data_IF_117993216542
#
_entry.id   IF_117993216542
#
_cell.length_a   1.000
_cell.length_b   1.000
_cell.length_c   1.000
_cell.angle_alpha   90.00
_cell.angle_beta   90.00
_cell.angle_gamma   90.00
#
_symmetry.space_group_name_H-M   'P 1'
#
loop_
_entity.id
_entity.type
_entity.pdbx_description
1 polymer ?
#
# COMPACT_ATOMS: atom_id res chain seq x y z
N UNK A 1 -13.01 -33.83 15.69
CA UNK A 1 -12.60 -32.11 16.17
C UNK A 1 -13.54 -30.94 15.92
N UNK A 2 -14.55 -31.17 14.84
CA UNK A 2 -15.67 -30.41 14.66
C UNK A 2 -16.16 -29.77 15.90
N UNK A 3 -16.59 -30.95 16.66
CA UNK A 3 -17.43 -29.79 18.24
C UNK A 3 -16.38 -29.14 19.29
N UNK A 4 -15.24 -29.98 18.94
CA UNK A 4 -14.53 -28.94 20.00
C UNK A 4 -14.13 -27.78 19.51
N UNK A 5 -13.97 -27.43 18.25
CA UNK A 5 -13.71 -26.06 17.33
C UNK A 5 -15.00 -25.12 17.77
N UNK A 6 -16.18 -25.82 17.39
CA UNK A 6 -17.33 -25.58 18.01
C UNK A 6 -17.81 -24.84 19.43
N UNK A 7 -17.38 -25.90 19.97
CA UNK A 7 -17.81 -25.35 21.64
C UNK A 7 -16.23 -24.20 22.16
N UNK A 8 -15.54 -24.24 21.49
CA UNK A 8 -14.17 -23.02 21.61
C UNK A 8 -14.23 -22.21 21.07
N UNK A 9 -15.30 -21.80 20.30
CA UNK A 9 -15.58 -20.52 19.38
C UNK A 9 -16.67 -20.06 20.16
N UNK A 10 -18.26 -20.74 20.91
CA UNK A 10 -18.61 -20.71 21.86
C UNK A 10 -18.47 -19.93 23.08
N UNK A 11 -17.30 -19.90 23.80
CA UNK A 11 -16.96 -19.79 25.18
C UNK A 11 -16.79 -18.02 24.74
N UNK A 12 -16.78 -17.77 23.84
CA UNK A 12 -16.77 -15.66 23.69
C UNK A 12 -17.83 -15.93 22.15
N UNK A 13 -19.32 -15.80 22.11
CA UNK A 13 -20.08 -15.60 21.33
C UNK A 13 -20.38 -14.51 20.62
N UNK A 14 -20.71 -14.57 19.50
CA UNK A 14 -20.78 -12.73 18.65
C UNK A 14 -22.13 -12.24 19.39
N UNK A 15 -21.70 -10.96 19.38
CA UNK A 15 -23.43 -10.08 20.04
C UNK A 15 -23.90 -10.06 19.13
N UNK A 16 -25.59 -9.41 19.25
CA UNK A 16 -26.72 -9.56 17.98
C UNK A 16 -26.21 -8.38 17.40
N UNK A 17 -25.55 -7.68 17.78
CA UNK A 17 -25.10 -6.57 16.40
C UNK A 17 -23.72 -6.12 16.31
N UNK A 18 -23.44 -6.94 15.34
CA UNK A 18 -21.60 -6.51 15.12
C UNK A 18 -21.22 -5.37 14.77
N UNK A 19 -20.03 -4.34 15.72
CA UNK A 19 -19.26 -3.05 15.20
C UNK A 19 -18.47 -3.21 14.18
N UNK A 20 -18.36 -3.16 12.50
CA UNK A 20 -17.17 -3.38 11.79
C UNK A 20 -16.69 -2.13 11.81
N UNK A 21 -17.17 -0.42 12.16
CA UNK A 21 -16.49 0.69 11.55
C UNK A 21 -15.35 0.62 13.20
N UNK A 22 -14.44 1.32 12.52
CA UNK A 22 -13.85 2.37 14.40
C UNK A 22 -14.73 3.43 14.66
N UNK A 23 -14.91 3.23 15.71
CA UNK A 23 -14.07 3.19 16.72
C UNK A 23 -14.30 1.92 17.57
N UNK A 24 -15.44 1.44 17.34
CA UNK A 24 -16.51 0.07 18.06
C UNK A 24 -15.27 -1.40 17.54
N UNK A 25 -15.33 -1.62 16.45
CA UNK A 25 -14.08 -2.74 16.28
C UNK A 25 -13.26 -2.89 16.97
N UNK A 26 -12.58 -1.69 17.51
CA UNK A 26 -11.17 -2.28 18.27
C UNK A 26 -11.38 -2.73 19.24
N UNK A 27 -12.69 -2.78 19.77
CA UNK A 27 -13.45 -3.59 21.25
C UNK A 27 -13.73 -5.12 20.90
N UNK A 28 -13.95 -5.30 19.67
CA UNK A 28 -14.14 -6.68 19.07
C UNK A 28 -13.20 -7.56 19.81
N UNK A 29 -13.44 -8.79 20.53
CA UNK A 29 -13.32 -9.82 20.24
C UNK A 29 -13.76 -10.84 20.64
N UNK A 30 -14.33 -11.92 20.08
CA UNK A 30 -15.35 -13.04 19.77
C UNK A 30 -15.95 -13.61 18.20
N UNK A 31 -15.99 -14.44 18.37
CA UNK A 31 -16.34 -15.45 17.62
C UNK A 31 -17.78 -15.42 17.08
N UNK A 32 -18.09 -15.90 15.79
CA UNK A 32 -19.34 -15.79 15.20
C UNK A 32 -19.12 -16.85 14.07
N UNK A 33 -20.21 -18.30 14.75
CA UNK A 33 -20.07 -19.64 13.78
C UNK A 33 -21.26 -19.83 13.51
N UNK A 34 -21.06 -20.07 11.79
CA UNK A 34 -22.20 -20.77 10.56
C UNK A 34 -21.38 -21.68 10.32
N UNK A 35 -22.74 -22.49 10.11
CA UNK A 35 -22.49 -23.97 9.45
C UNK A 35 -23.20 -23.45 8.07
N UNK A 36 -22.65 -23.92 7.09
CA UNK A 36 -23.16 -23.92 5.90
C UNK A 36 -23.56 -25.49 5.16
N UNK A 37 -24.64 -25.96 4.46
CA UNK A 37 -25.14 -26.75 3.76
C UNK A 37 -25.11 -26.30 2.19
N UNK A 38 -24.67 -27.06 1.33
CA UNK A 38 -23.93 -26.70 0.05
C UNK A 38 -25.22 -27.58 -1.15
N UNK A 39 -25.82 -28.99 -0.35
CA UNK A 39 -26.56 -29.10 -0.99
C UNK A 39 -27.98 -28.89 -0.87
N UNK A 40 -28.68 -27.85 0.75
CA UNK A 40 -29.50 -28.12 1.06
C UNK A 40 -29.99 -26.28 1.26
N UNK A 41 -28.86 -25.51 0.58
CA UNK A 41 -28.89 -24.61 0.51
C UNK A 41 -28.86 -23.88 2.09
N UNK A 42 -28.78 -24.34 3.08
CA UNK A 42 -29.50 -24.54 4.57
C UNK A 42 -28.07 -23.78 5.21
N UNK A 43 -27.82 -22.42 5.50
CA UNK A 43 -27.52 -21.51 6.70
C UNK A 43 -27.94 -21.58 8.24
N UNK A 44 -27.27 -22.07 8.73
CA UNK A 44 -27.61 -21.86 10.32
C UNK A 44 -25.92 -21.15 11.58
N UNK A 45 -26.83 -20.07 11.93
CA UNK A 45 -25.60 -19.42 12.50
C UNK A 45 -26.05 -19.78 14.17
N UNK A 46 -25.12 -20.16 14.60
CA UNK A 46 -24.62 -20.86 16.06
C UNK A 46 -24.58 -19.41 16.78
N UNK A 47 -25.66 -18.99 17.91
CA UNK A 47 -25.42 -18.29 18.63
C UNK A 47 -24.87 -18.35 20.41
N UNK A 48 -24.96 -19.52 20.67
CA UNK A 48 -24.96 -19.72 21.94
C UNK A 48 -25.27 -21.16 22.36
N UNK A 49 -24.38 -22.04 23.20
CA UNK A 49 -24.71 -22.87 23.98
C UNK A 49 -25.58 -22.69 25.23
N UNK A 50 -26.88 -23.77 24.99
CA UNK A 50 -27.66 -24.17 26.43
C UNK A 50 -27.53 -25.20 26.83
N UNK A 51 -28.06 -25.75 28.13
CA UNK A 51 -27.80 -27.36 28.60
C UNK A 51 -28.44 -28.22 27.59
N UNK A 52 -29.41 -28.03 26.73
CA UNK A 52 -30.43 -28.47 26.09
C UNK A 52 -30.00 -28.37 24.58
N UNK A 53 -28.95 -27.53 23.91
CA UNK A 53 -28.29 -27.60 23.07
C UNK A 53 -27.85 -26.43 22.54
N UNK A 54 -27.33 -26.00 21.40
CA UNK A 54 -27.06 -25.19 20.68
C UNK A 54 -28.06 -24.21 20.60
N UNK A 55 -28.24 -22.73 20.16
CA UNK A 55 -29.42 -21.90 20.06
C UNK A 55 -28.36 -21.65 18.86
N UNK A 56 -29.36 -21.31 17.61
CA UNK A 56 -29.45 -21.57 16.22
C UNK A 56 -29.89 -21.01 15.77
N UNK A 57 -30.16 -20.00 14.48
CA UNK A 57 -31.13 -19.65 13.73
C UNK A 57 -30.16 -20.12 12.74
N UNK A 58 -31.87 -20.55 11.50
CA UNK A 58 -31.82 -21.43 10.52
C UNK A 58 -31.96 -20.81 9.57
N UNK A 59 -31.83 -20.51 8.01
CA UNK A 59 -32.29 -20.32 7.12
C UNK A 59 -32.26 -21.30 5.80
N UNK A 60 -33.34 -21.43 5.28
CA UNK A 60 -33.88 -22.36 4.53
C UNK A 60 -33.83 -21.45 3.01
N UNK A 61 -33.02 -21.23 2.31
CA UNK A 61 -33.38 -20.59 1.04
C UNK A 61 -33.58 -18.75 1.74
N UNK A 62 -34.50 -18.24 0.57
CA UNK A 62 -34.47 -16.84 1.26
C UNK A 62 -35.73 -16.47 2.29
N UNK A 63 -35.94 -17.65 3.24
CA UNK A 63 -37.04 -17.55 4.23
C UNK A 63 -35.73 -16.73 5.21
N UNK A 64 -36.71 -15.87 5.85
CA UNK A 64 -36.22 -15.30 7.57
C UNK A 64 -36.06 -16.55 8.10
N UNK A 65 -35.06 -16.16 8.96
CA UNK A 65 -34.21 -16.95 10.30
C UNK A 65 -35.06 -17.72 11.14
N UNK A 66 -35.29 -18.90 11.54
CA UNK A 66 -35.90 -19.33 12.46
C UNK A 66 -35.19 -19.79 13.40
N UNK A 67 -35.38 -18.89 14.98
CA UNK A 67 -34.76 -19.84 15.78
C UNK A 67 -34.87 -21.27 16.50
N UNK A 68 -34.02 -22.01 16.71
CA UNK A 68 -34.24 -23.37 17.20
C UNK A 68 -33.30 -23.72 17.78
N UNK A 69 -33.57 -24.36 18.52
CA UNK A 69 -32.35 -25.66 19.90
C UNK A 69 -31.75 -26.75 18.78
N UNK A 70 -30.76 -26.60 18.50
CA UNK A 70 -30.18 -28.03 17.55
C UNK A 70 -29.33 -28.27 19.05
N UNK A 71 -29.84 -30.12 18.72
CA UNK A 71 -28.80 -30.75 19.87
C UNK A 71 -27.54 -31.40 18.82
N UNK A 72 -26.68 -32.28 19.26
CA UNK A 72 -25.11 -32.49 18.67
C UNK A 72 -25.80 -33.43 17.21
N UNK A 73 -27.00 -34.79 17.87
CA UNK A 73 -27.38 -35.58 16.49
C UNK A 73 -28.10 -34.83 15.54
N UNK A 74 -28.54 -33.06 15.78
CA UNK A 74 -29.20 -32.65 14.73
C UNK A 74 -27.84 -32.31 13.32
N UNK A 75 -26.91 -31.92 13.77
CA UNK A 75 -25.76 -31.73 13.27
C UNK A 75 -24.41 -32.81 12.70
N UNK A 76 -24.65 -32.95 11.58
CA UNK A 76 -24.34 -33.80 10.79
C UNK A 76 -22.77 -33.28 10.32
N UNK A 77 -21.52 -33.30 10.92
CA UNK A 77 -20.10 -32.83 10.07
C UNK A 77 -20.07 -33.85 8.70
N UNK A 78 -20.76 -34.50 8.76
CA UNK A 78 -19.88 -34.61 7.12
C UNK A 78 -21.14 -34.20 6.25
N UNK A 79 -22.48 -33.25 6.34
CA UNK A 79 -22.84 -32.37 5.71
C UNK A 79 -22.88 -30.84 5.93
N UNK A 80 -22.11 -30.54 6.90
CA UNK A 80 -22.47 -29.03 7.19
C UNK A 80 -20.95 -28.64 7.40
N UNK A 81 -20.26 -27.67 6.62
CA UNK A 81 -19.22 -27.02 6.45
C UNK A 81 -18.80 -25.77 7.65
N UNK A 82 -18.25 -25.79 8.27
CA UNK A 82 -18.48 -24.97 9.39
C UNK A 82 -17.41 -23.79 9.14
N UNK A 83 -18.01 -22.58 9.52
CA UNK A 83 -17.46 -21.68 9.23
C UNK A 83 -17.04 -20.58 10.44
N UNK A 84 -15.74 -20.60 11.33
CA UNK A 84 -15.73 -20.12 11.99
C UNK A 84 -15.03 -18.00 11.86
N UNK A 85 -15.57 -17.41 11.78
CA UNK A 85 -15.12 -16.01 12.04
C UNK A 85 -14.83 -15.41 13.22
N UNK A 86 -13.65 -14.68 13.34
CA UNK A 86 -13.10 -14.54 14.34
C UNK A 86 -12.99 -13.13 14.37
N UNK A 87 -13.32 -12.03 15.22
CA UNK A 87 -13.22 -10.62 14.56
C UNK A 87 -12.64 -9.98 15.99
N UNK A 88 -11.58 -9.49 16.10
CA UNK A 88 -9.97 -9.42 16.91
C UNK A 88 -10.06 -7.74 16.94
N UNK A 89 -10.55 -6.33 17.46
CA UNK A 89 -9.67 -5.48 17.66
C UNK A 89 -9.43 -4.76 16.21
N UNK A 90 -10.33 -5.01 15.13
CA UNK A 90 -10.50 -4.78 13.36
C UNK A 90 -9.85 -5.43 12.53
N UNK A 91 -9.98 -6.45 13.26
CA UNK A 91 -9.69 -7.63 11.75
C UNK A 91 -10.76 -8.90 11.87
N UNK A 92 -10.89 -9.36 11.02
CA UNK A 92 -11.36 -10.43 10.86
C UNK A 92 -10.56 -11.52 10.55
N UNK A 93 -11.02 -12.89 11.13
CA UNK A 93 -10.38 -14.33 10.46
C UNK A 93 -11.06 -15.31 10.04
N UNK A 94 -11.14 -15.68 8.97
CA UNK A 94 -11.77 -16.78 8.54
C UNK A 94 -11.53 -17.86 8.87
N UNK A 95 -12.05 -19.02 9.40
CA UNK A 95 -11.74 -20.59 9.58
C UNK A 95 -12.64 -21.36 8.88
N UNK A 96 -12.59 -22.05 7.97
CA UNK A 96 -13.20 -23.03 7.21
C UNK A 96 -12.71 -24.67 8.28
N UNK A 97 -11.43 -24.95 8.70
CA UNK A 97 -10.78 -25.97 8.98
C UNK A 97 -10.80 -25.87 10.70
N UNK A 98 -11.62 -27.27 11.17
CA UNK A 98 -12.03 -27.20 12.83
C UNK A 98 -10.35 -27.38 13.49
N UNK A 99 -9.80 -28.42 12.38
CA UNK A 99 -8.31 -28.36 13.77
C UNK A 99 -7.07 -27.16 13.25
N UNK A 100 -7.31 -26.12 12.24
CA UNK A 100 -6.75 -25.40 11.81
C UNK A 100 -7.37 -24.30 12.69
N UNK A 101 -8.22 -23.89 12.78
CA UNK A 101 -8.83 -23.16 14.36
C UNK A 101 -8.44 -23.64 15.47
N UNK A 102 -8.57 -24.58 16.33
CA UNK A 102 -8.50 -24.78 17.13
C UNK A 102 -6.13 -25.05 17.60
N UNK A 103 -5.66 -25.03 16.45
CA UNK A 103 -4.37 -24.85 16.57
C UNK A 103 -3.91 -23.15 16.30
N UNK A 104 -4.35 -22.74 15.77
CA UNK A 104 -4.32 -21.21 15.46
C UNK A 104 -5.37 -20.36 16.73
N UNK A 105 -6.02 -20.62 17.51
CA UNK A 105 -6.29 -20.22 18.72
C UNK A 105 -5.48 -20.47 19.83
N UNK A 106 -4.46 -21.71 19.72
CA UNK A 106 -3.54 -22.11 20.67
C UNK A 106 -2.38 -21.02 20.84
N UNK A 107 -1.86 -21.10 19.54
CA UNK A 107 -1.66 -20.20 19.39
C UNK A 107 -0.98 -18.90 19.26
N UNK A 108 -2.69 -18.61 19.70
CA UNK A 108 -2.92 -17.56 19.72
C UNK A 108 -2.51 -16.10 18.35
N UNK A 109 -2.56 -16.77 16.84
CA UNK A 109 -1.96 -16.20 15.68
C UNK A 109 -2.76 -14.96 15.36
N UNK A 110 -3.69 -15.07 16.19
CA UNK A 110 -4.81 -13.44 15.61
C UNK A 110 -3.48 -12.16 16.64
N UNK A 111 -3.22 -12.26 17.71
CA UNK A 111 -2.26 -11.13 18.46
C UNK A 111 -0.97 -11.68 17.56
N UNK A 112 -0.03 -12.28 17.20
CA UNK A 112 0.78 -12.49 15.98
C UNK A 112 0.95 -11.39 15.08
N UNK A 113 -0.16 -11.80 14.13
CA UNK A 113 -0.39 -11.08 12.71
C UNK A 113 -0.53 -9.37 13.24
N UNK A 114 -1.21 -9.06 14.63
CA UNK A 114 -1.61 -7.61 14.91
C UNK A 114 -0.20 -7.38 15.34
N UNK A 115 0.39 -7.79 16.45
CA UNK A 115 1.76 -7.48 16.30
C UNK A 115 2.71 -7.58 15.20
N UNK A 116 2.91 -7.96 14.04
CA UNK A 116 3.66 -7.69 13.02
C UNK A 116 2.82 -6.80 12.66
N UNK A 117 1.82 -6.43 11.91
CA UNK A 117 1.46 -5.66 11.28
C UNK A 117 0.99 -3.94 12.36
N UNK A 118 1.12 -4.19 13.85
CA UNK A 118 1.77 -2.97 14.57
C UNK A 118 2.96 -2.32 14.15
N UNK A 119 3.86 -3.61 14.13
CA UNK A 119 5.07 -3.24 14.36
C UNK A 119 5.69 -2.74 12.46
N UNK A 120 5.00 -3.08 11.46
CA UNK A 120 4.99 -2.88 10.61
C UNK A 120 4.41 -1.70 10.27
N UNK A 121 3.54 -0.88 10.72
CA UNK A 121 2.81 0.63 10.49
C UNK A 121 3.93 1.38 11.09
N UNK A 122 4.67 0.95 12.56
CA UNK A 122 5.49 1.77 13.33
C UNK A 122 6.65 1.89 12.38
N UNK A 123 7.11 0.88 12.04
CA UNK A 123 8.62 1.12 11.14
C UNK A 123 8.39 2.00 9.84
N UNK A 124 6.77 1.63 9.11
CA UNK A 124 6.51 2.89 8.44
C UNK A 124 6.36 4.17 8.62
N UNK A 125 5.56 4.01 10.06
CA UNK A 125 5.77 6.16 10.67
C UNK A 125 6.77 6.34 10.84
N UNK A 126 8.39 5.82 10.87
CA UNK A 126 9.40 6.39 11.29
C UNK A 126 10.28 6.64 9.90
N UNK A 127 9.47 6.44 8.28
CA UNK A 127 10.21 6.39 7.05
C UNK A 127 9.83 7.42 6.45
N UNK A 128 11.13 8.68 5.81
CA UNK A 128 10.75 9.53 5.55
C UNK A 128 10.44 9.33 4.42
N UNK A 129 9.28 10.19 4.01
CA UNK A 129 8.54 9.39 2.78
C UNK A 129 8.81 10.66 1.51
N UNK A 130 10.00 10.05 0.73
CA UNK A 130 10.64 10.83 0.02
C UNK A 130 9.63 11.67 -0.91
N UNK A 131 9.76 13.28 -1.26
CA UNK A 131 8.93 13.99 -2.45
C UNK A 131 9.11 13.93 -3.01
N UNK A 132 8.49 12.78 -4.06
CA UNK A 132 9.33 13.37 -5.57
C UNK A 132 8.87 14.43 -6.10
N UNK A 133 10.00 14.56 -6.78
CA UNK A 133 10.27 15.59 -7.94
C UNK A 133 9.21 15.90 -9.15
N UNK A 134 8.70 17.08 -9.25
CA UNK A 134 7.61 17.58 -9.46
C UNK A 134 7.14 16.61 -10.86
N UNK A 135 8.70 16.68 -11.79
CA UNK A 135 8.29 16.26 -13.39
C UNK A 135 8.11 14.52 -13.25
N UNK A 136 8.44 14.15 -12.33
CA UNK A 136 8.26 12.43 -11.87
C UNK A 136 6.98 11.96 -11.61
N UNK A 137 6.25 13.05 -11.29
CA UNK A 137 4.92 13.03 -10.99
C UNK A 137 4.37 12.95 -11.99
N UNK A 138 4.08 14.29 -13.41
CA UNK A 138 3.99 14.21 -14.09
C UNK A 138 4.10 13.13 -15.37
N UNK A 139 4.75 12.59 -15.38
CA UNK A 139 5.51 11.52 -16.27
C UNK A 139 4.23 10.28 -15.86
N UNK A 140 4.26 9.94 -14.69
CA UNK A 140 3.67 9.06 -13.86
C UNK A 140 2.34 9.30 -14.07
N UNK A 141 1.75 10.50 -14.02
CA UNK A 141 0.34 11.13 -14.86
C UNK A 141 -0.13 10.73 -15.63
N UNK A 142 0.79 10.54 -16.96
CA UNK A 142 1.04 10.65 -18.27
C UNK A 142 0.85 9.86 -18.79
N UNK A 143 1.34 8.46 -17.97
CA UNK A 143 1.16 7.35 -18.46
C UNK A 143 -0.12 6.88 -17.76
N UNK A 144 -0.57 6.64 -16.97
CA UNK A 144 -1.42 6.80 -16.03
C UNK A 144 -2.77 6.90 -16.77
N UNK A 145 -3.19 7.65 -17.78
CA UNK A 145 -3.72 8.49 -18.51
C UNK A 145 -3.93 7.70 -19.31
N UNK A 146 -2.65 7.58 -20.41
CA UNK A 146 -2.16 6.75 -21.50
C UNK A 146 -2.76 5.00 -21.37
N UNK A 147 -2.39 4.61 -20.27
CA UNK A 147 -3.58 3.57 -19.93
C UNK A 147 -5.22 3.35 -19.66
N UNK A 148 -5.53 4.40 -18.89
CA UNK A 148 -7.20 4.74 -18.72
C UNK A 148 -7.16 6.10 -19.72
N UNK A 149 -7.61 6.28 -20.70
CA UNK A 149 -7.81 7.17 -21.62
C UNK A 149 -9.03 8.61 -20.63
N UNK A 150 -10.13 8.04 -19.89
CA UNK A 150 -11.31 8.62 -18.94
C UNK A 150 -10.53 8.70 -17.43
N UNK A 151 -9.61 8.06 -17.02
CA UNK A 151 -8.79 8.86 -15.75
C UNK A 151 -8.86 9.89 -15.18
N UNK A 152 -9.46 10.34 -13.94
CA UNK A 152 -9.63 11.08 -13.16
C UNK A 152 -8.66 11.12 -11.75
N UNK A 153 -8.04 12.09 -11.38
CA UNK A 153 -6.64 11.45 -10.37
C UNK A 153 -7.03 12.42 -9.29
N UNK A 154 -7.47 11.63 -8.44
CA UNK A 154 -7.94 12.05 -6.85
C UNK A 154 -6.87 12.02 -5.83
N UNK A 155 -6.13 13.14 -5.38
CA UNK A 155 -5.04 12.88 -4.37
C UNK A 155 -5.18 12.13 -3.50
N UNK A 156 -5.74 11.76 -2.71
CA UNK A 156 -6.26 10.88 -1.81
C UNK A 156 -5.83 9.69 -2.37
N UNK A 157 -6.04 8.96 -3.53
CA UNK A 157 -5.94 7.79 -4.06
C UNK A 157 -4.70 7.57 -4.42
N UNK A 158 -4.34 8.49 -5.45
CA UNK A 158 -2.67 8.72 -5.75
C UNK A 158 -1.74 8.56 -4.69
N UNK A 159 -2.20 9.40 -3.33
CA UNK A 159 -0.77 9.49 -2.00
C UNK A 159 -1.35 8.00 -1.46
N UNK A 160 -2.23 7.20 -1.72
CA UNK A 160 -2.04 6.06 -1.41
C UNK A 160 -1.46 4.89 -2.62
N UNK A 161 -2.01 4.89 -3.33
CA UNK A 161 -1.48 4.42 -4.54
C UNK A 161 0.51 4.09 -4.25
N UNK A 162 0.89 5.81 -4.14
CA UNK A 162 2.41 5.97 -4.56
C UNK A 162 3.26 5.49 -2.72
N UNK A 163 2.18 5.89 -1.81
CA UNK A 163 2.68 5.64 -0.13
C UNK A 163 2.44 4.36 0.24
N UNK A 164 1.87 2.90 -0.25
CA UNK A 164 0.79 2.53 0.46
C UNK A 164 -0.29 2.84 0.94
N UNK A 165 -0.88 1.74 1.44
CA UNK A 165 -2.16 2.10 2.37
C UNK A 165 -2.01 2.60 3.51
N UNK A 166 -0.87 2.18 4.47
CA UNK A 166 -0.25 2.42 5.16
C UNK A 166 0.41 3.76 5.75
N UNK A 167 0.11 4.75 4.54
CA UNK A 167 0.39 6.02 4.64
C UNK A 167 -0.83 6.64 5.57
N UNK A 168 -2.35 5.79 5.14
CA UNK A 168 -3.34 6.62 5.74
C UNK A 168 -3.45 6.93 7.46
N UNK A 169 -2.33 6.40 8.08
CA UNK A 169 -2.03 5.99 9.74
C UNK A 169 -0.69 6.88 9.36
N UNK A 170 -0.02 7.36 8.63
CA UNK A 170 1.18 7.94 8.79
C UNK A 170 1.03 9.39 9.70
N UNK A 171 1.73 10.00 10.84
CA UNK A 171 2.05 11.36 11.28
C UNK A 171 1.66 12.12 10.40
N UNK A 172 2.47 12.33 9.50
CA UNK A 172 2.72 13.17 8.24
C UNK A 172 1.75 13.25 7.09
N UNK A 173 1.06 12.00 7.44
CA UNK A 173 -0.07 11.66 6.08
C UNK A 173 -0.61 13.21 5.67
N UNK A 174 -1.17 14.22 6.53
CA UNK A 174 -1.45 15.85 5.98
C UNK A 174 -0.57 16.61 5.06
N UNK A 175 0.56 16.79 5.58
CA UNK A 175 1.89 17.18 4.82
C UNK A 175 1.66 16.69 3.44
N UNK A 176 2.26 15.67 3.70
CA UNK A 176 2.44 14.63 2.09
C UNK A 176 1.05 15.27 1.47
N UNK A 177 -0.13 14.90 1.75
CA UNK A 177 -1.40 15.01 0.94
C UNK A 177 -0.76 16.50 0.47
N UNK A 178 -0.87 17.91 1.14
CA UNK A 178 -0.82 19.07 1.14
C UNK A 178 0.22 19.21 0.01
N UNK A 179 1.33 18.67 0.41
CA UNK A 179 2.54 18.83 -0.44
C UNK A 179 1.59 18.37 -2.28
N UNK A 180 1.12 16.99 -2.14
CA UNK A 180 1.02 16.16 -3.42
C UNK A 180 -0.24 17.09 -4.01
N UNK A 181 -1.07 17.97 -3.10
CA UNK A 181 -2.09 19.02 -4.17
C UNK A 181 -1.33 20.15 -4.30
N UNK A 182 -0.10 20.82 -3.78
CA UNK A 182 0.36 22.18 -4.39
C UNK A 182 0.82 21.60 -5.80
N UNK A 183 1.89 20.44 -5.28
CA UNK A 183 2.02 20.06 -6.73
C UNK A 183 1.19 19.78 -8.05
N UNK A 184 0.05 19.36 -8.00
CA UNK A 184 -0.63 18.79 -8.45
C UNK A 184 -1.86 20.44 -9.12
N UNK A 185 -1.66 21.57 -8.60
CA UNK A 185 -2.31 22.87 -8.54
C UNK A 185 -1.25 23.46 -9.40
N UNK A 186 0.04 23.25 -9.12
CA UNK A 186 0.90 24.00 -10.26
C UNK A 186 0.95 23.81 -11.23
N UNK A 187 0.59 22.55 -11.70
CA UNK A 187 0.51 21.64 -13.01
C UNK A 187 -0.85 22.34 -13.43
N UNK A 188 -2.22 22.25 -12.69
CA UNK A 188 -2.63 23.60 -13.13
C UNK A 188 -2.71 24.59 -13.54
N UNK A 189 -1.98 25.20 -12.87
CA UNK A 189 -1.44 26.63 -12.96
C UNK A 189 -0.47 26.52 -14.64
N UNK A 190 -0.08 25.84 -14.78
CA UNK A 190 1.13 25.75 -16.06
C UNK A 190 0.30 24.99 -17.15
N UNK A 191 -0.71 24.65 -16.81
CA UNK A 191 -1.78 24.01 -17.34
C UNK A 191 -1.63 22.61 -18.21
N UNK A 192 -0.59 22.14 -17.72
CA UNK A 192 -0.10 20.31 -17.60
C UNK A 192 -1.97 19.68 -17.09
N UNK A 193 -2.30 19.92 -16.34
CA UNK A 193 -3.52 19.94 -15.87
C UNK A 193 -4.95 20.41 -15.49
N UNK A 194 -6.07 20.26 -15.71
CA UNK A 194 -6.85 20.72 -15.70
C UNK A 194 -8.18 20.57 -14.48
N UNK A 195 -8.91 21.10 -13.23
CA UNK A 195 -9.16 20.84 -12.48
C UNK A 195 -10.94 20.84 -12.27
N UNK A 196 -11.09 19.35 -12.08
CA UNK A 196 -12.54 19.27 -12.59
C UNK A 196 -13.13 19.38 -10.76
N UNK A 197 -13.90 20.45 -9.85
CA UNK A 197 -14.05 19.85 -8.49
C UNK A 197 -12.97 19.67 -7.77
N UNK A 198 -13.40 18.62 -7.34
CA UNK A 198 -11.74 17.86 -6.57
C UNK A 198 -10.87 16.89 -7.65
N UNK A 199 -10.91 17.02 -8.37
CA UNK A 199 -10.25 15.67 -9.65
C UNK A 199 -9.33 16.68 -10.39
N UNK A 200 -8.68 16.09 -10.94
CA UNK A 200 -7.44 16.38 -12.11
C UNK A 200 -7.53 15.49 -13.02
N UNK A 201 -7.52 16.56 -14.59
CA UNK A 201 -7.40 15.43 -15.57
C UNK A 201 -6.29 16.03 -16.50
N UNK A 202 -5.50 14.88 -17.07
CA UNK A 202 -4.88 15.32 -17.54
C UNK A 202 -4.56 15.91 -18.88
N UNK A 203 -3.90 17.07 -19.67
CA UNK A 203 -4.36 17.62 -20.75
C UNK A 203 -3.03 17.27 -21.62
N UNK A 204 -3.24 17.74 -23.02
CA UNK A 204 -1.78 17.38 -23.89
C UNK A 204 -0.78 18.11 -24.09
N UNK A 205 -0.92 19.40 -23.32
CA UNK A 205 0.01 20.17 -22.73
C UNK A 205 1.40 19.35 -21.91
N UNK A 206 0.65 18.48 -20.78
CA UNK A 206 2.15 17.83 -20.16
C UNK A 206 2.76 16.92 -20.89
N UNK A 207 2.25 16.61 -22.12
CA UNK A 207 3.27 15.61 -23.00
C UNK A 207 4.17 16.85 -23.86
N UNK A 208 4.33 18.10 -24.03
CA UNK A 208 5.01 18.92 -24.52
C UNK A 208 5.66 19.13 -23.24
N UNK A 209 5.65 19.81 -21.93
CA UNK A 209 5.85 19.94 -20.86
C UNK A 209 6.73 18.51 -20.36
N UNK A 210 6.81 17.69 -20.95
CA UNK A 210 7.50 16.00 -20.96
C UNK A 210 8.61 16.36 -21.52
N UNK A 211 8.26 16.81 -23.14
CA UNK A 211 9.43 16.72 -24.21
C UNK A 211 10.44 17.53 -23.74
N UNK A 212 9.81 18.90 -23.55
CA UNK A 212 10.56 20.04 -23.76
C UNK A 212 11.52 19.95 -22.22
N UNK A 213 11.08 19.19 -21.39
CA UNK A 213 11.90 18.40 -19.96
C UNK A 213 13.38 17.65 -20.33
N UNK A 214 12.64 16.85 -21.41
CA UNK A 214 13.61 15.40 -21.53
C UNK A 214 15.05 16.46 -22.68
N UNK A 215 14.10 17.36 -23.53
CA UNK A 215 15.57 17.56 -24.23
C UNK A 215 16.40 18.97 -23.71
N UNK A 216 15.76 19.28 -22.49
CA UNK A 216 16.89 20.45 -21.43
C UNK A 216 17.36 19.43 -21.17
N UNK A 217 17.38 18.12 -20.27
CA UNK A 217 17.77 17.47 -19.56
C UNK A 217 19.37 16.79 -20.88
N UNK A 218 19.01 16.39 -21.89
CA UNK A 218 20.08 16.08 -22.90
C UNK A 218 20.42 17.02 -22.93
N UNK A 219 20.23 18.38 -23.40
CA UNK A 219 20.98 19.63 -23.35
C UNK A 219 21.94 19.77 -22.63
N UNK A 220 21.78 19.69 -21.55
CA UNK A 220 22.36 19.58 -20.11
C UNK A 220 23.58 18.70 -19.75
N UNK A 221 23.07 17.60 -19.61
CA UNK A 221 24.29 16.13 -20.52
C UNK A 221 25.29 16.60 -21.42
N UNK A 222 24.72 17.01 -22.68
CA UNK A 222 25.44 17.03 -23.32
C UNK A 222 26.61 18.64 -23.39
N UNK A 223 26.40 19.97 -22.83
CA UNK A 223 26.78 20.91 -22.29
C UNK A 223 27.82 20.19 -21.79
N UNK A 224 27.64 19.59 -20.44
CA UNK A 224 28.31 19.23 -19.29
C UNK A 224 29.46 18.01 -20.11
N UNK A 225 28.98 17.15 -20.63
CA UNK A 225 30.49 16.33 -21.61
C UNK A 225 31.34 17.19 -22.83
N UNK A 226 30.80 18.16 -22.92
CA UNK A 226 31.37 19.06 -24.13
C UNK A 226 31.98 20.06 -23.20
N UNK A 227 31.91 20.06 -22.11
CA UNK A 227 32.71 20.81 -21.03
C UNK A 227 34.27 20.19 -20.44
N UNK A 228 33.93 18.94 -20.23
CA UNK A 228 34.47 17.95 -19.88
C UNK A 228 35.64 18.22 -21.08
N UNK A 229 35.38 17.77 -22.00
CA UNK A 229 36.27 17.54 -23.46
C UNK A 229 37.15 18.67 -23.71
N UNK A 230 36.37 20.18 -23.51
CA UNK A 230 37.15 21.47 -23.77
C UNK A 230 38.44 21.24 -22.46
N UNK A 231 37.83 21.03 -20.93
CA UNK A 231 38.63 21.09 -20.29
C UNK A 231 39.84 20.68 -20.79
N UNK A 232 39.88 19.22 -20.83
CA UNK A 232 40.75 18.11 -21.04
C UNK A 232 41.71 18.82 -22.36
N UNK A 233 41.65 19.34 -23.16
CA UNK A 233 42.08 20.08 -24.47
C UNK A 233 42.74 21.27 -23.81
N UNK A 234 42.13 22.21 -22.49
CA UNK A 234 42.57 22.98 -22.22
C UNK A 234 44.21 23.34 -21.60
N UNK A 235 43.30 21.63 -20.58
CA UNK A 235 44.95 21.23 -20.12
C UNK A 235 46.30 21.15 -20.45
N UNK A 236 45.90 20.20 -22.13
CA UNK A 236 46.63 19.52 -23.07
C UNK A 236 47.72 20.99 -23.96
N UNK A 237 46.88 21.86 -23.90
CA UNK A 237 47.58 23.37 -24.47
C UNK A 237 48.45 23.96 -23.12
N UNK A 238 48.38 23.98 -21.96
CA UNK A 238 48.55 24.45 -20.68
C UNK A 238 50.15 23.56 -20.45
N UNK A 239 49.87 22.10 -20.61
CA UNK A 239 51.02 21.47 -20.37
C UNK A 239 52.23 22.07 -21.88
N UNK A 240 51.45 21.52 -22.86
CA UNK A 240 52.56 21.97 -24.13
C UNK A 240 53.19 23.16 -23.85
N UNK A 241 52.09 24.25 -23.56
CA UNK A 241 53.28 25.49 -23.45
C UNK A 241 53.84 25.44 -22.36
N UNK A 242 54.02 25.09 -20.76
CA UNK A 242 54.64 25.00 -20.35
C UNK A 242 56.38 23.61 -20.35
N UNK A 243 55.81 22.69 -21.09
CA UNK A 243 57.56 22.40 -21.71
C UNK A 243 57.57 22.74 -22.99
N UNK A 244 57.06 23.88 -23.77
CA UNK A 244 58.52 24.53 -24.63
C UNK A 244 58.95 25.37 -24.04
N UNK A 245 58.31 26.21 -22.57
CA UNK A 245 58.99 27.24 -21.81
C UNK A 245 60.17 26.45 -21.23
N UNK A 246 60.03 24.92 -20.49
CA UNK A 246 60.75 24.69 -19.62
C UNK A 246 62.26 24.01 -20.96
N UNK A 247 61.51 23.35 -22.53
CA UNK A 247 63.02 23.35 -23.60
C UNK A 247 63.81 24.74 -23.26
N UNK A 248 62.88 25.81 -23.77
CA UNK A 248 63.72 26.77 -24.21
C UNK A 248 64.75 27.54 -22.97
N UNK A 249 64.00 27.57 -21.65
CA UNK A 249 65.10 27.40 -20.44
C UNK A 249 66.20 26.50 -20.55
N UNK A 250 65.93 25.37 -20.92
CA UNK A 250 67.00 24.15 -20.96
C UNK A 250 68.14 24.69 -21.89
N UNK A 251 67.87 24.68 -22.89
CA UNK A 251 68.76 25.25 -24.44
C UNK A 251 69.22 26.74 -23.96
N UNK A 252 68.82 27.45 -23.64
CA UNK A 252 69.78 28.41 -22.91
C UNK A 252 70.68 28.40 -21.54
N UNK A 253 70.10 27.17 -20.49
CA UNK A 253 71.12 27.06 -19.46
C UNK A 253 72.18 26.56 -20.68
N UNK A 254 72.51 25.73 -21.17
CA UNK A 254 72.96 24.71 -22.28
C UNK A 254 73.84 26.04 -22.71
N UNK A 255 73.52 26.47 -23.54
CA UNK A 255 74.40 27.67 -24.46
C UNK A 255 74.95 28.99 -22.99
N UNK A 256 74.32 28.91 -22.05
CA UNK A 256 75.50 29.75 -21.16
C UNK A 256 76.42 28.61 -20.36
N UNK A 257 76.43 27.94 -20.83
CA UNK A 257 77.34 26.59 -19.79
C UNK A 257 77.75 26.29 -18.60
N UNK A 258 76.08 26.35 -17.95
CA UNK A 258 75.34 26.34 -16.81
C UNK A 258 75.11 25.05 -16.07
N UNK A 259 74.76 23.80 -17.02
CA UNK A 259 74.60 22.86 -17.38
C UNK A 259 75.46 22.08 -18.64
#
# INVERSE_FOLDING_TARGET
MFFRALNKALEKPAPEGITLSSPGAMDNDFYSVKLEDTDSNTRILIRKRKKAGYEALVWKGEQSGREKILSEEDIDPAKFDLRIEHYYQGYQFDYTDPGKFLLMDLARWHKIVKFRDRVSQSLYNKKRLVREERMELLRHLVERKIDNPRDEIYPLMLAVQKYSRKWLYHPDKDKHKAHLELVLDSFVDSGELTKKGTNYVVTGKALVTLSEFELNVQRHQDQIKTAKVGNRLTWAIVFVGVAGIVSQVWMWAIEQGVV
#
